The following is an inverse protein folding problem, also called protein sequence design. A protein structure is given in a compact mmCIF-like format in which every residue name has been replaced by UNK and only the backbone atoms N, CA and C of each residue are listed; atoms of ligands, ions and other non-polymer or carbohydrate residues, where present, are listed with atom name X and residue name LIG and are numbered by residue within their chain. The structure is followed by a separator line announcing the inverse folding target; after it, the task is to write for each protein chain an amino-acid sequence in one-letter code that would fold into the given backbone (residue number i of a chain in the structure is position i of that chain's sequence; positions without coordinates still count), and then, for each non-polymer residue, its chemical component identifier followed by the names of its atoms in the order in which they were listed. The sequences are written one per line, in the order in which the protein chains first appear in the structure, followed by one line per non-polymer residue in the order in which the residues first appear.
data_IF_802449790167
#
_entry.id   IF_802449790167
#
_cell.length_a   1.000
_cell.length_b   1.000
_cell.length_c   1.000
_cell.angle_alpha   90.00
_cell.angle_beta   90.00
_cell.angle_gamma   90.00
#
_symmetry.space_group_name_H-M   'P 1'
#
loop_
_entity.id
_entity.type
_entity.pdbx_description
1 polymer ?
#
# COMPACT_ATOMS: atom_id res chain seq x y z
N UNK A 1 32.84 4.87 -38.55
CA UNK A 1 32.25 3.56 -38.64
C UNK A 1 31.95 2.89 -36.97
N UNK A 2 32.24 3.59 -35.90
CA UNK A 2 31.66 3.13 -34.64
C UNK A 2 30.69 3.46 -34.42
N UNK A 3 29.62 4.51 -34.65
CA UNK A 3 28.47 4.85 -34.49
C UNK A 3 27.34 4.03 -34.99
N UNK A 4 27.57 3.16 -35.84
CA UNK A 4 26.57 1.92 -35.76
C UNK A 4 26.60 1.27 -35.50
N UNK A 5 27.61 0.40 -34.20
CA UNK A 5 28.15 -0.40 -33.44
C UNK A 5 27.37 -0.09 -32.16
N UNK A 6 27.56 1.44 -31.32
CA UNK A 6 26.73 1.80 -30.26
C UNK A 6 25.59 1.86 -30.56
N UNK A 7 24.73 2.19 -31.53
CA UNK A 7 23.74 2.32 -31.57
C UNK A 7 23.11 0.23 -31.36
N UNK A 8 23.94 -0.31 -32.02
CA UNK A 8 23.52 -1.77 -31.84
C UNK A 8 23.72 -2.47 -30.78
N UNK A 9 24.59 -1.97 -29.81
CA UNK A 9 24.99 -2.37 -28.18
C UNK A 9 24.33 -1.92 -27.40
N UNK A 10 23.77 -0.65 -27.66
CA UNK A 10 22.79 -0.23 -27.06
C UNK A 10 21.05 -0.68 -27.37
N UNK A 11 20.60 -1.44 -28.22
CA UNK A 11 19.65 -1.71 -28.59
C UNK A 11 19.82 -3.00 -27.87
N UNK A 12 20.72 -3.96 -28.08
CA UNK A 12 20.99 -5.06 -27.51
C UNK A 12 20.96 -5.20 -25.85
N UNK A 13 21.66 -4.07 -25.56
CA UNK A 13 21.61 -3.86 -23.91
C UNK A 13 19.87 -3.56 -23.40
N UNK A 14 19.10 -2.45 -24.59
CA UNK A 14 17.74 -2.49 -23.98
C UNK A 14 17.02 -3.56 -23.91
N UNK A 15 17.65 -4.55 -25.16
CA UNK A 15 16.72 -6.24 -25.00
C UNK A 15 16.87 -6.80 -23.95
N UNK A 16 18.24 -6.68 -23.41
CA UNK A 16 18.56 -7.63 -22.14
C UNK A 16 17.66 -7.68 -21.28
N UNK A 17 18.22 -5.91 -20.61
CA UNK A 17 16.74 -5.25 -19.51
C UNK A 17 15.47 -5.86 -19.60
N UNK A 18 14.62 -5.72 -20.65
CA UNK A 18 13.20 -6.50 -20.75
C UNK A 18 12.93 -8.03 -20.54
N UNK A 19 14.02 -8.78 -20.92
CA UNK A 19 14.04 -9.85 -20.80
C UNK A 19 14.42 -10.56 -19.69
N UNK A 20 15.11 -10.12 -18.77
CA UNK A 20 15.02 -10.47 -17.36
C UNK A 20 13.94 -10.50 -16.97
N UNK A 21 13.73 -11.47 -16.53
CA UNK A 21 12.56 -12.40 -15.76
C UNK A 21 12.64 -10.98 -14.38
N UNK A 22 11.34 -10.73 -14.09
CA UNK A 22 11.03 -9.48 -12.60
C UNK A 22 11.57 -11.06 -11.80
N UNK A 23 12.89 -10.89 -11.36
CA UNK A 23 13.30 -11.85 -10.29
C UNK A 23 13.09 -11.26 -9.12
N UNK A 24 11.65 -11.86 -8.09
CA UNK A 24 11.30 -11.74 -6.97
C UNK A 24 11.26 -13.03 -6.37
N UNK A 25 12.46 -13.37 -6.53
CA UNK A 25 12.93 -14.38 -5.24
C UNK A 25 12.67 -14.80 -4.39
N UNK A 26 11.23 -15.48 -4.18
CA UNK A 26 10.89 -15.63 -2.72
C UNK A 26 9.86 -15.05 -2.19
N UNK A 27 9.35 -13.69 -2.82
CA UNK A 27 8.07 -13.11 -2.98
C UNK A 27 7.34 -13.28 -3.67
N UNK A 28 5.90 -13.50 -3.38
CA UNK A 28 5.02 -13.70 -3.82
C UNK A 28 3.73 -12.70 -4.39
N UNK A 29 3.47 -11.96 -5.57
CA UNK A 29 3.06 -10.76 -5.44
C UNK A 29 1.32 -11.14 -5.18
N UNK A 30 0.65 -10.62 -4.55
CA UNK A 30 -0.81 -10.12 -4.40
C UNK A 30 -1.42 -9.23 -4.90
N UNK A 31 -2.10 -9.36 -6.35
CA UNK A 31 -2.98 -8.39 -6.43
C UNK A 31 -3.96 -7.62 -6.09
N UNK A 32 -4.43 -6.62 -6.08
CA UNK A 32 -5.01 -6.32 -5.52
C UNK A 32 -5.72 -5.23 -6.62
N UNK A 33 -7.03 -6.07 -6.12
CA UNK A 33 -8.58 -5.39 -6.47
C UNK A 33 -8.81 -3.70 -6.46
N UNK A 34 -9.28 -2.65 -7.46
CA UNK A 34 -9.91 -1.57 -7.18
C UNK A 34 -11.64 -1.85 -6.94
N UNK A 35 -12.01 -1.60 -5.50
CA UNK A 35 -13.52 -1.20 -5.44
C UNK A 35 -13.72 -0.13 -5.69
N UNK A 36 -15.36 -0.15 -6.04
CA UNK A 36 -15.62 1.79 -6.44
C UNK A 36 -16.36 1.39 -4.56
N UNK A 37 -16.19 3.05 -4.19
CA UNK A 37 -16.85 3.02 -2.63
C UNK A 37 -18.26 3.89 -3.33
N UNK A 38 -19.33 3.56 -2.80
CA UNK A 38 -20.56 4.54 -2.79
C UNK A 38 -20.46 5.76 -1.79
N UNK A 39 -20.99 6.60 -2.37
CA UNK A 39 -21.64 7.77 -1.58
C UNK A 39 -21.70 7.35 -0.21
N UNK A 40 -22.50 6.69 -0.33
CA UNK A 40 -23.35 6.21 1.33
C UNK A 40 -21.73 5.48 1.82
N UNK A 41 -21.01 5.09 1.79
CA UNK A 41 -20.39 4.10 2.25
C UNK A 41 -18.88 5.56 2.31
N UNK A 42 -18.72 6.45 2.03
CA UNK A 42 -18.20 7.70 2.12
C UNK A 42 -18.15 8.20 3.21
N UNK A 43 -20.07 8.99 3.10
CA UNK A 43 -20.33 9.37 3.89
C UNK A 43 -20.27 8.66 5.28
N UNK A 44 -20.54 7.22 5.61
CA UNK A 44 -20.51 6.29 6.95
C UNK A 44 -18.99 6.67 6.91
N UNK A 45 -17.75 6.55 6.53
CA UNK A 45 -16.44 6.60 6.70
C UNK A 45 -16.18 7.90 7.24
N UNK A 46 -16.85 9.41 6.66
CA UNK A 46 -16.34 10.14 7.19
C UNK A 46 -17.78 10.34 8.36
N UNK A 47 -18.58 10.43 8.84
CA UNK A 47 -19.25 10.25 10.14
C UNK A 47 -18.28 9.40 11.42
N UNK A 48 -17.81 8.91 10.83
CA UNK A 48 -16.95 7.52 11.77
C UNK A 48 -15.80 8.39 12.21
N UNK A 49 -15.40 8.66 11.05
CA UNK A 49 -13.69 9.96 10.86
C UNK A 49 -14.22 10.87 12.77
N UNK A 50 -15.44 11.49 11.74
CA UNK A 50 -15.38 12.94 12.71
C UNK A 50 -15.72 12.28 13.99
N UNK A 51 -16.62 11.53 14.58
CA UNK A 51 -16.46 11.16 15.92
C UNK A 51 -15.27 10.60 16.30
N UNK A 52 -13.92 9.71 15.96
CA UNK A 52 -13.02 9.68 15.83
C UNK A 52 -12.12 11.05 16.56
N UNK A 53 -12.31 11.94 15.44
CA UNK A 53 -11.56 12.90 16.20
C UNK A 53 -12.00 14.00 17.15
N UNK A 54 -13.59 13.87 17.54
CA UNK A 54 -14.22 14.50 18.61
C UNK A 54 -13.97 13.69 19.34
N UNK A 55 -13.97 12.28 20.00
CA UNK A 55 -13.46 11.80 20.72
C UNK A 55 -11.85 11.45 21.23
N UNK A 56 -11.13 12.28 20.13
CA UNK A 56 -9.81 12.84 20.15
C UNK A 56 -9.57 13.71 21.02
N UNK A 57 -9.33 13.86 22.82
CA UNK A 57 -9.11 15.47 23.31
C UNK A 57 -8.16 15.77 22.78
N UNK A 58 -8.48 17.23 22.20
CA UNK A 58 -7.62 18.72 21.66
C UNK A 58 -6.42 18.51 21.73
N UNK A 59 -5.37 17.40 20.88
CA UNK A 59 -3.67 17.34 21.01
C UNK A 59 -3.43 18.37 20.08
N UNK A 60 -3.20 19.55 21.08
CA UNK A 60 -2.65 20.45 20.66
C UNK A 60 -1.82 21.25 21.98
N UNK A 61 -1.84 20.87 22.90
CA UNK A 61 -0.90 20.80 24.14
C UNK A 61 0.51 20.31 24.51
N UNK A 62 0.56 18.91 24.28
CA UNK A 62 1.28 17.95 24.66
C UNK A 62 1.89 17.15 23.97
N UNK A 63 2.90 17.30 23.24
CA UNK A 63 3.95 16.37 22.43
C UNK A 63 5.11 15.92 23.31
N UNK A 64 4.70 14.73 23.93
CA UNK A 64 5.34 13.97 24.63
C UNK A 64 3.96 12.42 24.40
N UNK A 65 4.50 11.78 23.45
CA UNK A 65 4.80 10.20 23.46
C UNK A 65 5.38 9.96 22.34
N UNK A 66 6.95 10.62 22.13
CA UNK A 66 7.93 9.65 21.41
C UNK A 66 8.29 9.06 23.19
N UNK A 67 8.99 7.85 22.88
CA UNK A 67 9.15 7.04 24.20
C UNK A 67 8.71 6.45 24.80
N UNK A 68 7.84 5.36 24.29
CA UNK A 68 8.29 3.65 25.10
C UNK A 68 7.67 2.85 23.80
N UNK A 69 8.95 2.37 23.19
CA UNK A 69 9.13 1.16 22.53
C UNK A 69 8.87 0.24 23.51
N UNK A 70 7.56 -0.56 23.76
CA UNK A 70 7.71 -1.95 24.27
C UNK A 70 6.37 -2.39 23.63
N UNK A 71 6.22 -3.69 23.42
CA UNK A 71 5.26 -4.57 22.09
C UNK A 71 4.28 -3.68 21.46
N UNK A 72 4.20 -4.16 19.90
CA UNK A 72 3.73 -3.81 19.10
C UNK A 72 2.56 -2.30 19.21
N UNK A 73 2.94 -1.31 18.61
CA UNK A 73 2.08 -0.06 18.60
C UNK A 73 1.09 -0.71 17.51
N UNK A 74 0.27 -1.40 18.30
CA UNK A 74 -1.28 -1.75 17.38
C UNK A 74 -1.94 -0.65 17.14
N UNK A 75 -1.84 0.18 15.56
CA UNK A 75 -2.62 1.29 15.71
C UNK A 75 -3.74 0.64 15.16
N UNK A 76 -4.88 0.93 16.14
CA UNK A 76 -6.55 0.48 16.40
C UNK A 76 -6.85 1.14 14.48
N UNK A 77 -6.95 -0.11 13.92
CA UNK A 77 -7.71 -0.09 12.08
C UNK A 77 -9.27 0.07 12.72
N UNK A 78 -9.66 1.07 13.35
CA UNK A 78 -11.12 1.08 13.57
C UNK A 78 -12.06 1.49 12.46
N UNK A 79 -11.87 1.55 10.77
CA UNK A 79 -12.22 1.98 10.22
C UNK A 79 -11.95 1.83 8.82
N UNK A 80 -12.93 0.85 8.66
CA UNK A 80 -12.69 -0.22 6.99
C UNK A 80 -13.47 0.79 5.55
N UNK A 81 -14.30 1.34 6.51
CA UNK A 81 -15.29 2.00 5.20
C UNK A 81 -14.71 2.94 4.31
N UNK A 82 -13.83 3.14 4.48
CA UNK A 82 -13.13 4.13 3.08
C UNK A 82 -11.71 2.95 2.78
N UNK A 83 -11.65 1.56 2.18
CA UNK A 83 -11.11 1.09 1.95
C UNK A 83 -11.38 0.84 0.31
N UNK A 84 -10.28 0.99 -0.60
CA UNK A 84 -10.36 1.17 -1.82
C UNK A 84 -10.12 0.14 -2.55
N UNK A 85 -9.31 -1.02 -1.67
CA UNK A 85 -8.42 -1.89 -2.38
C UNK A 85 -8.83 -3.34 -1.64
N UNK A 86 -8.69 -4.73 -1.76
CA UNK A 86 -8.79 -5.97 -1.70
C UNK A 86 -7.89 -6.79 -2.29
N UNK A 87 -7.20 -7.97 -1.78
CA UNK A 87 -6.43 -9.04 -2.38
C UNK A 87 -7.99 -10.17 -1.82
N UNK A 88 -7.44 -11.02 -2.60
CA UNK A 88 -8.20 -12.44 -1.92
C UNK A 88 -7.23 -13.85 -1.11
N UNK A 89 -7.13 -13.92 -0.88
CA UNK A 89 -6.75 -15.34 0.17
C UNK A 89 -7.39 -16.65 1.11
N UNK A 90 -7.04 -17.32 0.57
CA UNK A 90 -7.57 -18.72 0.74
C UNK A 90 -7.17 -19.50 2.23
N UNK A 91 -7.93 -19.94 2.91
CA UNK A 91 -7.58 -20.39 4.32
C UNK A 91 -8.11 -21.81 4.30
N UNK A 92 -7.72 -22.47 4.42
CA UNK A 92 -7.74 -24.02 4.86
C UNK A 92 -6.83 -25.09 4.10
N UNK A 93 -7.74 -26.44 4.01
CA UNK A 93 -7.20 -26.95 2.99
C UNK A 93 -8.62 -28.09 2.77
N UNK A 94 -8.89 -27.67 0.90
CA UNK A 94 -10.37 -27.70 0.45
C UNK A 94 -10.73 -29.12 1.01
#
# INVERSE_FOLDING_TARGET
MGNKYLLVACCLWALTCTLLPSFSYGLMRIDLKKRTLDLESLQAARMVREKLKSSRPVLGANDQYTAKSTDDAIVPLKNYLDAQYYGEIGIGTP
#
